data_IF_533049833133
#
_entry.id   IF_533049833133
#
_cell.length_a   1.000
_cell.length_b   1.000
_cell.length_c   1.000
_cell.angle_alpha   90.00
_cell.angle_beta   90.00
_cell.angle_gamma   90.00
#
_symmetry.space_group_name_H-M   'P 1'
#
loop_
_entity.id
_entity.type
_entity.pdbx_description
1 polymer ?
#
# COMPACT_ATOMS: atom_id res chain seq x y z
N UNK A 1 23.15 12.41 -18.61
CA UNK A 1 22.40 11.86 -17.26
C UNK A 1 21.29 12.58 -17.02
N UNK A 2 21.27 13.69 -16.86
CA UNK A 2 19.62 14.71 -16.53
C UNK A 2 18.82 14.52 -18.12
N UNK A 3 19.37 14.71 -18.99
CA UNK A 3 18.94 14.40 -20.28
C UNK A 3 18.32 12.98 -20.31
N UNK A 4 19.06 12.23 -20.51
CA UNK A 4 18.20 10.70 -20.05
C UNK A 4 17.69 9.73 -19.28
N UNK A 5 17.07 10.86 -18.20
CA UNK A 5 16.13 11.12 -16.71
C UNK A 5 14.90 11.55 -17.22
N UNK A 6 14.88 12.37 -18.01
CA UNK A 6 14.25 13.66 -18.69
C UNK A 6 13.18 12.99 -19.95
N UNK A 7 13.88 11.85 -20.50
CA UNK A 7 13.85 10.60 -21.74
C UNK A 7 12.93 9.51 -21.07
N UNK A 8 12.87 9.63 -19.52
CA UNK A 8 11.53 8.69 -19.35
C UNK A 8 10.57 8.83 -18.73
N UNK A 9 9.68 8.47 -19.56
CA UNK A 9 7.90 8.30 -19.28
C UNK A 9 8.01 7.85 -18.00
N UNK A 10 6.81 8.20 -17.34
CA UNK A 10 6.34 8.07 -16.02
C UNK A 10 6.57 6.94 -15.77
N UNK A 11 7.23 7.08 -14.39
CA UNK A 11 7.65 5.41 -13.85
C UNK A 11 7.25 5.21 -12.48
N UNK A 12 6.89 3.68 -12.30
CA UNK A 12 6.32 3.65 -11.13
C UNK A 12 7.06 3.63 -9.72
N UNK A 13 6.45 3.69 -8.67
CA UNK A 13 7.92 4.18 -7.39
C UNK A 13 7.27 3.76 -6.26
N UNK A 14 7.71 3.82 -5.20
CA UNK A 14 7.29 3.96 -3.58
C UNK A 14 7.51 5.35 -3.17
N UNK A 15 6.37 5.61 -2.10
CA UNK A 15 6.19 7.14 -1.83
C UNK A 15 6.51 7.00 -0.40
N UNK A 16 7.70 5.85 -0.17
CA UNK A 16 8.10 5.94 1.29
C UNK A 16 9.61 6.98 1.16
N UNK A 17 10.29 7.62 0.26
CA UNK A 17 10.96 8.90 0.48
C UNK A 17 10.45 9.95 0.77
N UNK A 18 9.06 10.18 0.44
CA UNK A 18 8.52 11.52 0.85
C UNK A 18 7.93 11.38 2.09
N UNK A 19 6.92 10.02 2.71
CA UNK A 19 6.60 10.17 4.18
C UNK A 19 7.84 10.33 5.10
N UNK A 20 9.25 9.59 4.84
CA UNK A 20 10.44 9.42 5.45
C UNK A 20 10.89 11.34 5.51
N UNK A 21 10.61 12.46 4.21
CA UNK A 21 10.73 13.49 4.58
C UNK A 21 9.91 14.08 5.20
N UNK A 22 8.75 13.65 5.36
CA UNK A 22 7.63 14.08 6.23
C UNK A 22 7.86 14.33 7.49
N UNK A 23 8.02 13.10 7.70
CA UNK A 23 8.46 12.35 9.08
C UNK A 23 9.39 12.47 9.91
N UNK A 24 10.52 13.58 8.88
CA UNK A 24 11.60 14.27 9.19
C UNK A 24 11.58 16.22 9.77
N UNK A 25 10.29 15.97 9.06
CA UNK A 25 9.95 17.59 8.94
C UNK A 25 10.40 18.24 7.73
N UNK A 26 11.26 18.15 6.91
CA UNK A 26 11.51 18.46 5.61
C UNK A 26 10.69 19.10 4.53
N UNK A 27 9.74 17.64 4.79
CA UNK A 27 8.21 18.09 4.01
C UNK A 27 7.08 18.55 4.86
N UNK A 28 6.13 19.44 4.19
CA UNK A 28 5.22 19.36 5.05
C UNK A 28 3.98 21.02 4.39
N UNK A 29 2.81 20.35 5.36
CA UNK A 29 2.26 21.57 4.75
C UNK A 29 1.11 21.30 3.73
N UNK A 30 0.97 19.77 3.46
CA UNK A 30 -0.10 19.15 2.37
C UNK A 30 -0.19 17.77 2.76
N UNK A 31 -1.15 17.32 2.08
CA UNK A 31 -1.74 15.91 2.14
C UNK A 31 -1.51 15.31 0.51
N UNK A 32 -1.86 13.58 0.62
CA UNK A 32 -1.47 12.99 -0.56
C UNK A 32 -2.59 11.94 -0.70
N UNK A 33 -3.41 12.66 -1.84
CA UNK A 33 -4.79 11.62 -1.92
C UNK A 33 -4.78 10.50 -2.42
N UNK A 34 -5.31 9.32 -2.09
CA UNK A 34 -5.20 7.98 -1.93
C UNK A 34 -6.31 7.89 -2.90
N UNK A 35 -6.57 7.41 -3.89
CA UNK A 35 -8.05 7.14 -5.14
C UNK A 35 -8.08 5.52 -4.94
N UNK A 36 -9.30 4.95 -4.81
CA UNK A 36 -9.30 3.63 -5.17
C UNK A 36 -10.33 3.62 -6.59
N UNK A 37 -9.56 2.98 -7.60
CA UNK A 37 -10.09 3.31 -9.09
C UNK A 37 -10.91 1.45 -9.12
N UNK A 38 -12.11 1.61 -9.01
CA UNK A 38 -12.81 -0.04 -8.78
C UNK A 38 -13.43 -0.61 -10.31
N UNK A 39 -13.06 0.46 -11.40
CA UNK A 39 -12.99 0.58 -13.16
C UNK A 39 -13.33 1.48 -13.82
N UNK A 40 -13.53 1.15 -15.18
CA UNK A 40 -12.93 2.46 -16.19
C UNK A 40 -11.40 2.92 -15.45
N UNK A 41 -10.59 2.14 -15.72
CA UNK A 41 -9.44 2.48 -14.52
C UNK A 41 -8.15 3.72 -15.29
N UNK A 42 -8.40 2.86 -16.37
CA UNK A 42 -7.59 3.61 -17.61
C UNK A 42 -7.79 5.55 -17.72
N UNK A 43 -9.55 5.25 -18.24
CA UNK A 43 -9.65 6.79 -18.35
C UNK A 43 -10.09 7.81 -16.97
N UNK A 44 -9.95 6.90 -15.59
CA UNK A 44 -10.11 7.54 -14.82
C UNK A 44 -8.65 8.16 -14.13
N UNK A 45 -7.99 7.56 -14.46
CA UNK A 45 -6.56 7.70 -14.35
C UNK A 45 -5.86 8.74 -15.42
N UNK A 46 -6.22 8.74 -16.49
CA UNK A 46 -6.22 10.00 -17.22
C UNK A 46 -6.85 10.90 -15.91
N UNK A 47 -8.09 11.14 -15.89
CA UNK A 47 -8.66 12.65 -15.39
C UNK A 47 -7.78 12.50 -14.48
N UNK A 48 -7.41 11.69 -13.62
CA UNK A 48 -6.50 12.31 -12.47
C UNK A 48 -5.06 13.30 -12.85
N UNK A 49 -4.71 12.56 -13.72
CA UNK A 49 -3.28 12.89 -13.80
C UNK A 49 -3.58 14.24 -14.79
N UNK A 50 -4.75 14.78 -15.57
CA UNK A 50 -5.12 16.31 -16.77
C UNK A 50 -5.00 16.87 -14.94
N UNK A 51 -5.85 16.33 -13.84
CA UNK A 51 -6.23 17.10 -12.81
C UNK A 51 -4.97 17.95 -12.45
N UNK A 52 -4.29 16.82 -11.92
CA UNK A 52 -2.58 16.88 -11.42
C UNK A 52 -1.95 17.93 -12.36
N UNK A 53 -1.96 17.94 -13.75
CA UNK A 53 -1.11 19.08 -14.64
C UNK A 53 -2.41 20.48 -14.35
N UNK A 54 -3.27 20.61 -14.54
CA UNK A 54 -3.87 21.94 -14.48
C UNK A 54 -3.88 22.87 -12.97
N UNK A 55 -3.81 21.57 -11.94
CA UNK A 55 -3.48 22.61 -10.61
C UNK A 55 -1.79 22.66 -10.16
N UNK A 56 -1.11 21.99 -11.05
CA UNK A 56 0.44 21.74 -10.70
C UNK A 56 0.87 21.17 -9.44
N UNK A 57 -0.21 20.03 -8.84
CA UNK A 57 -0.50 19.32 -7.93
C UNK A 57 -0.05 17.78 -8.02
N UNK A 58 0.55 17.31 -6.74
CA UNK A 58 0.55 16.30 -7.04
C UNK A 58 1.86 15.67 -5.42
N UNK A 59 1.92 14.94 -4.77
CA UNK A 59 1.78 13.59 -5.62
C UNK A 59 0.10 12.83 -5.42
N UNK A 60 -0.18 11.52 -5.64
CA UNK A 60 -1.58 10.97 -5.75
C UNK A 60 -1.42 9.40 -5.62
N UNK A 61 -1.91 8.70 -5.10
CA UNK A 61 -1.77 7.19 -4.82
C UNK A 61 -2.78 6.72 -5.94
N UNK A 62 -2.83 5.95 -6.69
CA UNK A 62 -3.67 5.06 -6.82
C UNK A 62 -3.40 3.66 -6.46
N UNK A 63 -4.86 3.16 -5.76
CA UNK A 63 -4.91 2.21 -5.25
C UNK A 63 -5.84 1.28 -5.51
N UNK A 64 -5.91 -0.07 -5.27
CA UNK A 64 -7.13 -0.98 -5.06
C UNK A 64 -7.06 -2.08 -4.19
N UNK A 65 -7.97 -2.30 -3.45
CA UNK A 65 -7.75 -3.38 -2.14
C UNK A 65 -8.30 -4.32 -2.43
N UNK A 66 -7.53 -5.66 -1.44
CA UNK A 66 -7.99 -6.77 -1.65
C UNK A 66 -9.46 -7.07 -2.00
N UNK A 67 -10.38 -6.77 -1.12
CA UNK A 67 -11.65 -6.88 -1.09
C UNK A 67 -12.44 -6.69 -2.56
N UNK A 68 -11.69 -5.71 -3.50
CA UNK A 68 -12.52 -4.66 -4.64
C UNK A 68 -11.40 -5.54 -5.88
N UNK A 69 -10.46 -6.20 -5.91
CA UNK A 69 -9.94 -7.38 -6.89
C UNK A 69 -11.22 -8.39 -6.93
N UNK A 70 -11.58 -8.50 -5.93
CA UNK A 70 -12.42 -9.52 -6.56
C UNK A 70 -13.61 -9.42 -7.52
N UNK A 71 -14.54 -8.66 -6.87
CA UNK A 71 -15.27 -8.24 -7.82
C UNK A 71 -15.21 -6.94 -8.61
N UNK A 72 -14.95 -6.70 -8.59
CA UNK A 72 -13.96 -5.91 -10.06
C UNK A 72 -13.39 -6.62 -11.12
N UNK A 73 -12.93 -7.71 -10.69
CA UNK A 73 -11.91 -8.49 -11.70
C UNK A 73 -10.77 -8.23 -12.22
N UNK A 74 -10.39 -6.86 -11.36
CA UNK A 74 -8.84 -6.69 -11.80
C UNK A 74 -7.97 -6.78 -11.31
N UNK A 75 -6.89 -8.08 -11.36
CA UNK A 75 -5.83 -8.44 -10.68
C UNK A 75 -4.86 -7.23 -10.75
N UNK A 76 -3.50 -7.03 -9.76
CA UNK A 76 -2.33 -6.26 -9.60
C UNK A 76 -1.68 -5.70 -10.98
N UNK A 77 -1.56 -6.70 -11.89
CA UNK A 77 -0.76 -6.81 -12.94
C UNK A 77 -1.46 -5.70 -14.15
N UNK A 78 -2.76 -5.84 -14.06
CA UNK A 78 -4.21 -5.23 -15.50
C UNK A 78 -4.33 -3.83 -14.36
N UNK A 79 -4.54 -4.00 -13.07
CA UNK A 79 -4.20 -2.75 -12.49
C UNK A 79 -3.29 -1.49 -13.11
N UNK A 80 -2.10 -1.92 -12.46
CA UNK A 80 -0.92 -0.99 -12.77
C UNK A 80 -0.54 -0.91 -14.02
N UNK A 81 -0.49 -2.20 -14.91
CA UNK A 81 -0.55 -1.59 -16.49
C UNK A 81 -1.33 -0.35 -16.86
N UNK A 82 -3.12 -0.64 -16.82
CA UNK A 82 -3.66 0.82 -16.60
C UNK A 82 -3.56 1.93 -16.13
N UNK A 83 -3.15 2.01 -14.99
CA UNK A 83 -2.37 3.00 -14.65
C UNK A 83 -1.43 3.85 -15.40
N UNK A 84 -0.24 3.01 -15.36
CA UNK A 84 0.90 2.98 -15.97
C UNK A 84 0.55 3.96 -18.08
N UNK A 85 -0.31 2.78 -18.53
CA UNK A 85 -0.99 2.96 -19.66
C UNK A 85 -1.48 5.24 -19.62
N UNK A 86 -1.86 4.32 -18.96
CA UNK A 86 -2.61 6.11 -18.34
C UNK A 86 -1.75 7.62 -18.51
N UNK A 87 -0.90 7.00 -17.35
CA UNK A 87 0.41 7.96 -17.31
C UNK A 87 1.03 8.07 -18.33
N UNK A 88 1.30 7.29 -19.42
CA UNK A 88 2.09 7.29 -20.83
C UNK A 88 1.18 8.22 -21.55
N UNK A 89 -0.33 8.34 -21.81
CA UNK A 89 -1.16 9.04 -22.57
C UNK A 89 -1.28 10.37 -22.27
N UNK A 90 -0.96 10.39 -21.23
CA UNK A 90 -1.32 11.69 -20.62
C UNK A 90 0.30 12.86 -20.18
N UNK A 91 1.41 11.87 -20.83
CA UNK A 91 2.83 12.56 -21.14
C UNK A 91 3.34 12.47 -19.71
N UNK A 92 2.95 11.97 -18.70
CA UNK A 92 3.09 12.06 -17.28
C UNK A 92 4.80 11.60 -17.37
N UNK A 93 5.68 12.53 -16.23
CA UNK A 93 7.23 12.38 -16.67
C UNK A 93 7.01 12.42 -14.72
N UNK A 94 7.68 11.64 -14.24
CA UNK A 94 8.33 11.65 -13.01
C UNK A 94 7.42 10.22 -12.26
N UNK A 95 7.41 10.21 -11.11
CA UNK A 95 6.75 8.67 -10.28
C UNK A 95 5.80 9.02 -10.31
N UNK A 96 5.19 7.61 -10.14
CA UNK A 96 3.58 7.68 -10.42
C UNK A 96 3.48 6.21 -9.17
N UNK A 97 2.48 6.54 -8.15
CA UNK A 97 1.99 5.85 -6.69
C UNK A 97 0.96 4.84 -7.05
N UNK A 98 1.81 3.20 -7.15
CA UNK A 98 0.32 2.40 -7.20
C UNK A 98 0.55 1.79 -5.47
N UNK A 99 -0.73 1.79 -5.19
CA UNK A 99 -1.17 1.34 -3.75
C UNK A 99 -1.32 -0.39 -4.16
N UNK A 100 -1.53 -1.27 -2.85
CA UNK A 100 -2.51 -2.21 -2.61
C UNK A 100 -2.85 -1.82 -1.26
N UNK A 101 -4.36 -1.42 -1.47
CA UNK A 101 -4.42 -0.46 -0.51
C UNK A 101 -5.41 -1.84 0.88
N UNK A 102 -5.69 -1.84 2.22
CA UNK A 102 -6.12 -3.24 2.83
C UNK A 102 -5.89 -4.46 2.47
N UNK A 103 -4.56 -4.84 2.16
CA UNK A 103 -4.53 -6.72 2.36
C UNK A 103 -5.11 -7.23 3.53
N UNK A 104 -6.94 -7.16 3.83
CA UNK A 104 -6.88 -7.61 4.67
C UNK A 104 -7.03 -9.10 4.74
N UNK A 105 -6.69 -9.54 6.18
CA UNK A 105 -6.30 -10.96 7.03
C UNK A 105 -8.23 -11.16 6.76
N UNK A 106 -8.61 -12.08 6.29
CA UNK A 106 -10.17 -12.68 6.77
C UNK A 106 -9.91 -13.48 7.70
N UNK A 107 -10.55 -12.97 9.08
CA UNK A 107 -10.95 -13.78 10.03
C UNK A 107 -11.46 -15.05 10.28
N UNK A 108 -12.47 -15.29 9.68
CA UNK A 108 -12.40 -16.51 9.68
C UNK A 108 -12.21 -17.67 8.70
N UNK A 109 -11.45 -17.21 7.71
CA UNK A 109 -10.63 -18.18 6.79
C UNK A 109 -9.43 -18.76 8.07
N UNK A 110 -8.91 -17.19 8.39
CA UNK A 110 -7.98 -17.46 9.52
C UNK A 110 -8.15 -18.24 10.95
N UNK A 111 -9.48 -18.31 10.89
CA UNK A 111 -9.31 -19.11 12.21
C UNK A 111 -9.35 -20.41 11.83
N UNK A 112 -10.18 -20.86 10.51
CA UNK A 112 -10.48 -22.11 10.09
C UNK A 112 -8.88 -22.80 9.65
N UNK A 113 -8.22 -22.06 8.62
CA UNK A 113 -6.65 -22.39 8.55
C UNK A 113 -5.77 -20.91 8.42
N UNK A 114 -4.56 -20.41 9.27
CA UNK A 114 -4.22 -19.35 9.52
C UNK A 114 -3.21 -19.65 8.03
N UNK A 115 -2.33 -20.58 8.24
CA UNK A 115 -1.61 -20.90 6.96
C UNK A 115 -1.96 -20.45 5.72
N UNK A 116 -3.22 -21.30 5.53
CA UNK A 116 -3.49 -21.21 4.05
C UNK A 116 -3.72 -19.49 3.68
N UNK A 117 -4.63 -18.56 4.57
CA UNK A 117 -4.62 -17.44 4.90
C UNK A 117 -3.53 -16.26 4.29
N UNK A 118 -2.61 -16.29 5.24
CA UNK A 118 -1.48 -15.85 5.05
C UNK A 118 -0.39 -16.55 3.90
N UNK A 119 -0.93 -17.46 3.56
CA UNK A 119 -0.02 -17.76 2.14
C UNK A 119 -1.36 -17.11 1.06
N UNK A 120 -2.20 -17.25 0.94
CA UNK A 120 -2.91 -16.45 -0.28
C UNK A 120 -2.45 -14.48 0.21
N UNK A 121 -2.52 -13.85 0.86
CA UNK A 121 -1.91 -12.79 1.71
C UNK A 121 -0.60 -12.91 1.04
N UNK A 122 0.53 -13.73 1.69
CA UNK A 122 1.98 -13.62 0.70
C UNK A 122 1.60 -13.67 -0.92
N UNK A 123 1.01 -14.37 -1.45
CA UNK A 123 0.46 -14.91 -2.74
C UNK A 123 0.54 -13.40 -3.73
N UNK A 124 -0.59 -12.50 -3.01
CA UNK A 124 -1.01 -11.63 -3.65
C UNK A 124 0.28 -10.03 -3.11
N UNK A 125 0.99 -10.26 -2.56
CA UNK A 125 2.34 -9.28 -2.18
C UNK A 125 3.03 -9.52 -3.12
N UNK A 126 3.16 -10.25 -3.37
CA UNK A 126 4.48 -10.83 -4.44
C UNK A 126 3.99 -10.87 -5.85
N UNK A 127 2.60 -11.07 -6.28
CA UNK A 127 2.00 -10.81 -7.61
C UNK A 127 2.14 -8.98 -7.54
N UNK A 128 1.71 -8.35 -6.67
CA UNK A 128 1.69 -6.81 -6.93
C UNK A 128 3.12 -6.13 -6.61
N UNK A 129 4.16 -6.66 -5.63
CA UNK A 129 5.49 -6.19 -6.18
C UNK A 129 5.89 -6.31 -7.64
N UNK A 130 5.29 -7.95 -8.27
CA UNK A 130 5.59 -8.13 -9.29
C UNK A 130 5.33 -7.34 -10.75
N UNK A 131 4.44 -6.68 -10.18
CA UNK A 131 3.18 -5.65 -11.11
C UNK A 131 3.77 -4.26 -10.69
N UNK A 132 5.12 -3.95 -9.85
CA UNK A 132 5.23 -2.64 -9.88
C UNK A 132 4.55 -1.81 -8.94
N UNK A 133 3.96 -2.53 -7.99
CA UNK A 133 3.34 -1.69 -6.82
C UNK A 133 4.56 -1.18 -6.01
N UNK A 134 4.54 -0.12 -5.84
CA UNK A 134 5.87 0.69 -4.87
C UNK A 134 5.16 0.71 -3.18
N UNK A 135 3.65 0.49 -3.01
CA UNK A 135 3.09 0.74 -1.69
C UNK A 135 2.29 -0.52 -1.50
N UNK A 136 2.28 -1.14 -0.10
CA UNK A 136 1.24 -2.35 0.20
C UNK A 136 0.86 -1.62 1.34
N UNK A 137 -0.59 -1.28 1.56
CA UNK A 137 -0.55 -1.35 3.09
C UNK A 137 -1.69 -2.67 3.59
N UNK A 138 -1.34 -2.81 4.41
CA UNK A 138 -1.16 -4.16 5.62
C UNK A 138 -2.54 -4.38 6.09
N UNK A 139 -3.22 -5.27 6.68
CA UNK A 139 -4.73 -4.81 7.25
C UNK A 139 -4.74 -6.59 8.18
N UNK A 140 -4.27 -6.68 9.09
CA UNK A 140 -4.58 -7.69 9.91
C UNK A 140 -5.66 -7.53 11.59
N UNK A 141 -6.09 -6.00 11.11
CA UNK A 141 -7.32 -5.52 12.44
C UNK A 141 -8.33 -6.69 12.81
N UNK A 142 -8.63 -7.09 11.65
CA UNK A 142 -9.80 -7.97 11.83
C UNK A 142 -9.22 -9.56 12.42
N UNK A 143 -8.00 -9.40 12.74
CA UNK A 143 -8.20 -10.30 13.62
C UNK A 143 -7.63 -10.00 15.41
N UNK A 144 -7.82 -8.34 15.48
CA UNK A 144 -8.22 -8.66 17.46
C UNK A 144 -9.53 -9.01 17.74
N UNK A 145 -8.96 -9.15 19.19
CA UNK A 145 -9.92 -9.65 19.82
C UNK A 145 -9.97 -9.33 20.83
N UNK A 146 -10.82 -8.47 21.54
CA UNK A 146 -11.08 -7.45 22.77
C UNK A 146 -11.22 -8.95 24.26
N UNK A 147 -11.51 -9.74 24.26
CA UNK A 147 -11.47 -10.89 25.53
C UNK A 147 -10.48 -10.53 26.46
N UNK A 148 -9.09 -10.60 25.84
CA UNK A 148 -8.24 -10.08 26.74
C UNK A 148 -8.13 -8.81 27.53
N UNK A 149 -7.58 -8.98 28.41
CA UNK A 149 -7.26 -7.56 29.56
C UNK A 149 -6.64 -6.54 28.59
N UNK A 150 -5.04 -7.27 28.38
CA UNK A 150 -4.09 -6.80 28.06
C UNK A 150 -4.11 -6.79 26.52
N UNK A 151 -3.63 -5.25 26.19
CA UNK A 151 -3.92 -4.36 25.13
C UNK A 151 -2.78 -5.25 24.20
N UNK A 152 -1.81 -5.51 24.81
CA UNK A 152 -0.91 -6.48 23.93
C UNK A 152 -1.07 -7.46 23.43
N UNK A 153 -2.44 -8.63 24.39
CA UNK A 153 -2.90 -9.76 24.22
C UNK A 153 -4.12 -9.33 22.62
N UNK A 154 -4.48 -8.44 22.84
CA UNK A 154 -5.72 -7.82 21.94
C UNK A 154 -5.01 -7.97 20.37
N UNK A 155 -4.02 -7.32 20.48
CA UNK A 155 -3.31 -7.03 19.60
C UNK A 155 -2.58 -8.12 18.99
N UNK A 156 -2.22 -9.42 19.52
CA UNK A 156 -1.18 -9.97 19.37
C UNK A 156 -0.96 -10.77 17.51
N UNK A 157 -2.51 -11.12 17.60
CA UNK A 157 -2.63 -11.90 16.01
C UNK A 157 -2.40 -10.49 14.55
N UNK A 158 -2.74 -9.03 15.02
CA UNK A 158 -2.62 -8.27 14.22
C UNK A 158 -1.29 -7.74 13.85
N UNK A 159 -0.70 -7.19 15.15
CA UNK A 159 1.20 -7.07 15.12
C UNK A 159 1.86 -8.18 14.45
N UNK A 160 2.19 -9.47 14.25
CA UNK A 160 2.58 -10.50 14.59
C UNK A 160 2.52 -10.81 13.04
N UNK A 161 0.77 -10.95 12.55
CA UNK A 161 0.53 -11.41 10.87
C UNK A 161 1.32 -9.94 10.19
N UNK A 162 1.09 -8.82 10.60
CA UNK A 162 1.64 -7.64 10.06
C UNK A 162 2.96 -7.74 10.08
N UNK A 163 4.22 -7.85 11.27
CA UNK A 163 5.27 -8.22 11.07
C UNK A 163 6.03 -9.53 9.91
N UNK A 164 5.66 -10.72 10.02
CA UNK A 164 5.23 -11.34 9.43
C UNK A 164 5.36 -11.16 7.90
N UNK A 165 4.28 -10.48 7.41
CA UNK A 165 4.15 -10.10 6.03
C UNK A 165 5.42 -8.74 5.11
N UNK A 166 5.37 -8.01 6.78
CA UNK A 166 6.39 -6.84 6.54
C UNK A 166 7.78 -7.31 5.72
N UNK A 167 7.97 -8.40 6.92
CA UNK A 167 10.02 -8.89 6.75
C UNK A 167 9.24 -9.96 5.00
N UNK A 168 8.65 -10.36 4.76
CA UNK A 168 8.60 -10.82 3.77
C UNK A 168 8.74 -9.52 2.33
N UNK A 169 8.00 -8.43 2.63
CA UNK A 169 8.02 -7.08 1.41
C UNK A 169 9.57 -6.67 1.55
N UNK A 170 10.20 -6.45 3.33
CA UNK A 170 11.72 -6.03 3.22
C UNK A 170 12.87 -7.09 2.40
N UNK A 171 12.33 -8.69 2.73
CA UNK A 171 12.96 -10.09 2.19
C UNK A 171 13.17 -9.69 0.35
N UNK A 172 11.93 -9.02 -0.11
CA UNK A 172 12.03 -9.34 -1.70
C UNK A 172 12.73 -8.13 -2.24
N UNK A 173 13.60 -8.47 -3.39
CA UNK A 173 14.68 -7.45 -4.15
C UNK A 173 13.51 -6.52 -4.57
N UNK A 174 13.80 -5.45 -4.30
CA UNK A 174 13.03 -4.04 -5.05
C UNK A 174 13.48 -4.15 -6.72
N UNK A 175 13.05 -3.31 -7.16
CA UNK A 175 12.99 -2.76 -8.38
C UNK A 175 14.25 -1.50 -8.21
N UNK A 176 15.06 -1.46 -9.45
CA UNK A 176 15.88 -0.04 -8.97
C UNK A 176 15.65 0.56 -10.29
N UNK A 177 15.42 2.06 -10.05
CA UNK A 177 15.03 3.13 -10.96
C UNK A 177 16.12 4.31 -10.77
N UNK A 178 16.82 4.22 -12.15
CA UNK A 178 17.56 4.65 -11.73
C UNK A 178 18.98 4.20 -11.11
N UNK A 179 19.37 3.54 -10.60
CA UNK A 179 20.25 3.10 -9.77
C UNK A 179 20.11 2.86 -8.19
N UNK A 180 18.81 3.36 -7.82
CA UNK A 180 18.49 3.79 -6.26
C UNK A 180 17.90 2.37 -6.56
N UNK A 181 17.56 1.75 -5.01
CA UNK A 181 16.79 0.78 -4.45
C UNK A 181 15.57 1.63 -4.02
N UNK A 182 14.50 0.98 -4.23
CA UNK A 182 12.94 1.89 -3.97
C UNK A 182 12.36 0.98 -3.24
N UNK A 183 12.11 1.19 -1.42
CA UNK A 183 11.75 0.81 -0.45
C UNK A 183 10.71 0.47 -0.79
N UNK A 184 10.07 -0.33 -1.04
CA UNK A 184 8.18 -0.56 -0.38
C UNK A 184 7.88 0.11 0.94
N UNK A 185 6.31 1.12 0.66
CA UNK A 185 6.29 2.03 1.37
C UNK A 185 5.03 0.80 2.05
N UNK A 186 5.55 0.47 3.01
CA UNK A 186 4.17 -0.64 4.22
C UNK A 186 3.64 0.22 5.10
N UNK A 187 2.20 0.51 4.93
CA UNK A 187 1.36 0.64 5.97
C UNK A 187 0.57 -0.68 6.98
N UNK A 188 0.18 0.00 7.83
CA UNK A 188 -0.31 -0.72 8.74
C UNK A 188 -1.75 -0.49 9.60
N UNK A 189 -2.80 -1.41 10.09
CA UNK A 189 -4.02 -0.88 10.56
C UNK A 189 -3.91 -1.36 11.89
N UNK A 190 -4.24 -0.92 12.74
CA UNK A 190 -4.81 -0.92 14.25
C UNK A 190 -6.13 -0.78 14.81
N UNK A 191 -6.86 -1.51 15.47
CA UNK A 191 -8.16 -1.33 16.29
C UNK A 191 -9.33 -2.10 16.14
N UNK A 192 -9.90 -2.46 16.56
CA UNK A 192 -11.23 -3.72 16.22
C UNK A 192 -12.06 -2.89 14.85
N UNK A 193 -12.03 -3.23 14.02
CA UNK A 193 -12.74 -3.03 12.92
C UNK A 193 -14.44 -2.47 13.54
N UNK A 194 -14.69 -1.22 13.52
CA UNK A 194 -16.39 -0.99 13.27
C UNK A 194 -17.02 -0.20 14.93
N UNK A 195 -16.60 -0.57 16.11
CA UNK A 195 -16.97 -0.02 17.15
C UNK A 195 -16.19 1.34 17.59
N UNK A 196 -15.25 1.53 18.40
CA UNK A 196 -14.61 2.47 18.76
C UNK A 196 -13.55 2.97 17.84
N UNK A 197 -13.11 4.65 18.26
CA UNK A 197 -11.82 4.90 17.62
C UNK A 197 -10.44 4.47 18.46
N UNK A 198 -9.42 3.99 17.65
CA UNK A 198 -8.09 3.43 17.58
C UNK A 198 -7.70 4.70 18.52
N UNK A 199 -6.84 3.98 19.77
CA UNK A 199 -6.32 4.96 20.79
C UNK A 199 -4.27 4.82 20.91
N UNK A 200 -3.51 5.53 20.99
CA UNK A 200 -2.28 5.76 20.97
C UNK A 200 -1.85 4.56 21.93
N UNK A 201 -2.53 4.08 22.98
CA UNK A 201 -2.34 2.82 23.96
C UNK A 201 -2.26 1.77 23.08
N UNK A 202 -3.11 1.43 22.13
CA UNK A 202 -3.28 0.31 20.98
C UNK A 202 -2.73 0.04 20.09
N UNK A 203 -1.97 1.73 19.39
CA UNK A 203 -0.80 1.84 19.12
C UNK A 203 0.70 1.26 19.37
N UNK A 204 0.76 1.54 20.38
CA UNK A 204 1.89 1.03 21.38
C UNK A 204 2.32 -0.60 21.68
N UNK A 205 0.61 -0.95 21.85
CA UNK A 205 0.59 -2.33 21.96
C UNK A 205 0.79 -3.39 20.78
N UNK A 206 0.01 -2.89 19.61
CA UNK A 206 0.33 -3.33 18.33
C UNK A 206 1.86 -3.11 17.97
N UNK A 207 2.60 -2.15 18.28
CA UNK A 207 4.25 -1.42 17.91
C UNK A 207 4.92 -2.46 18.49
N UNK A 208 4.58 -3.08 20.35
CA UNK A 208 5.34 -3.73 20.59
C UNK A 208 5.23 -5.42 20.45
N UNK A 209 3.74 -5.56 19.56
CA UNK A 209 4.13 -6.75 19.06
C UNK A 209 4.82 -6.97 17.67
N UNK A 210 4.54 -5.80 16.89
CA UNK A 210 5.02 -5.53 15.71
C UNK A 210 6.74 -5.79 15.86
N UNK A 211 7.55 -5.17 16.75
CA UNK A 211 9.09 -5.21 17.23
C UNK A 211 9.27 -6.91 17.74
N UNK A 212 8.55 -7.74 18.32
CA UNK A 212 9.43 -8.53 18.66
C UNK A 212 9.60 -10.02 17.53
#
# INVERSE_FOLDING_TARGET
MREALLSQRGYSASIEPLYRACASGKESGFTVPAINIRGLTFETAKAVFRAMKKINGGPVIFELAKSEIGYSYQRPREYAGLIMAAAVSEEISGPVFIQGDHYQANAKKYQSDPQAEIAELKALIMESLEAGYGNIDLDASTLVTLEPESLIEQQRENGRVTALLADLIRRTPHPRVGGVDLPVSIGGEIGEVGKENSSPEELSAFMTVFEE
#
